data_IF_392514735014
#
_entry.id   IF_392514735014
#
_cell.length_a   1.000
_cell.length_b   1.000
_cell.length_c   1.000
_cell.angle_alpha   90.00
_cell.angle_beta   90.00
_cell.angle_gamma   90.00
#
_symmetry.space_group_name_H-M   'P 1'
#
loop_
_entity.id
_entity.type
_entity.pdbx_description
1 polymer ?
#
# COMPACT_ATOMS: atom_id res chain seq x y z
N UNK A 1 -18.43 20.72 -14.26
CA UNK A 1 -17.50 19.28 -13.38
C UNK A 1 -16.21 19.69 -12.98
N UNK A 2 -15.49 19.27 -11.37
CA UNK A 2 -14.66 19.22 -11.29
C UNK A 2 -13.38 19.52 -12.13
N UNK A 3 -12.17 20.16 -11.78
CA UNK A 3 -11.34 20.29 -13.00
C UNK A 3 -10.90 19.24 -12.99
N UNK A 4 -10.34 18.80 -13.75
CA UNK A 4 -9.00 17.60 -14.29
C UNK A 4 -8.15 17.59 -13.09
N UNK A 5 -7.84 16.55 -12.31
CA UNK A 5 -6.40 16.25 -11.43
C UNK A 5 -5.28 15.53 -12.44
N UNK A 6 -4.18 16.55 -12.59
CA UNK A 6 -3.09 16.53 -13.16
C UNK A 6 -1.84 16.04 -12.44
N UNK A 7 -0.93 15.37 -12.72
CA UNK A 7 0.66 15.25 -12.80
C UNK A 7 1.51 15.78 -13.53
N UNK A 8 1.18 16.72 -13.74
CA UNK A 8 2.16 17.62 -14.49
C UNK A 8 3.72 17.99 -13.76
N UNK A 9 4.64 17.78 -14.86
CA UNK A 9 6.23 18.02 -13.90
C UNK A 9 6.43 16.78 -12.69
N UNK A 10 5.36 16.19 -12.50
CA UNK A 10 5.55 14.75 -11.55
C UNK A 10 6.03 14.03 -11.94
N UNK A 11 7.14 13.49 -11.01
CA UNK A 11 7.37 12.02 -11.00
C UNK A 11 7.20 11.05 -9.90
N UNK A 12 6.70 9.64 -10.94
CA UNK A 12 5.83 8.70 -9.77
C UNK A 12 6.72 7.49 -10.13
N UNK A 13 6.88 6.45 -9.45
CA UNK A 13 7.68 5.30 -9.59
C UNK A 13 6.68 4.34 -9.14
N UNK A 14 6.40 3.41 -9.41
CA UNK A 14 5.18 2.20 -9.56
C UNK A 14 6.14 0.78 -9.53
N UNK A 15 5.66 0.51 -8.21
CA UNK A 15 6.31 -1.29 -8.27
C UNK A 15 5.63 -2.23 -8.92
N UNK A 16 6.06 -3.26 -9.58
CA UNK A 16 5.03 -4.29 -10.09
C UNK A 16 4.39 -3.81 -10.95
N UNK A 17 4.37 -2.80 -12.22
CA UNK A 17 3.88 -2.17 -12.65
C UNK A 17 3.65 -2.71 -13.90
N UNK A 18 4.32 -3.69 -14.26
CA UNK A 18 4.47 -4.40 -15.87
C UNK A 18 2.97 -5.05 -16.26
N UNK A 19 2.22 -5.07 -15.04
CA UNK A 19 1.21 -6.24 -15.19
C UNK A 19 -0.36 -5.70 -14.29
N UNK A 20 -1.55 -5.95 -14.91
CA UNK A 20 -2.47 -6.03 -13.68
C UNK A 20 -2.96 -4.82 -13.36
N UNK A 21 -2.89 -4.52 -11.53
CA UNK A 21 -3.09 -3.09 -11.21
C UNK A 21 -2.24 -2.48 -11.21
N UNK A 22 -0.86 -2.91 -11.55
CA UNK A 22 0.24 -1.68 -11.29
C UNK A 22 0.44 -1.25 -12.76
N UNK A 23 0.28 -1.73 -13.66
CA UNK A 23 0.31 -1.72 -15.15
C UNK A 23 -1.18 -0.53 -15.25
N UNK A 24 -2.31 -0.64 -14.81
CA UNK A 24 -3.54 0.02 -14.43
C UNK A 24 -3.02 1.67 -13.63
N UNK A 25 -2.39 1.61 -12.75
CA UNK A 25 -1.32 3.01 -12.04
C UNK A 25 -0.74 3.61 -12.84
N UNK A 26 0.50 3.02 -13.80
CA UNK A 26 1.57 3.46 -14.54
C UNK A 26 0.85 4.24 -15.34
N UNK A 27 -0.49 3.52 -16.72
CA UNK A 27 -1.12 3.99 -17.55
C UNK A 27 -2.07 5.35 -17.22
N UNK A 28 -2.81 5.31 -15.84
CA UNK A 28 -3.36 6.49 -15.08
C UNK A 28 -2.50 7.23 -15.24
N UNK A 29 -1.80 7.81 -14.16
CA UNK A 29 -0.41 8.51 -13.93
C UNK A 29 -0.05 9.14 -14.72
N UNK A 30 0.78 8.27 -15.98
CA UNK A 30 1.22 8.75 -17.14
C UNK A 30 -0.39 9.51 -18.15
N UNK A 31 -1.09 9.19 -18.04
CA UNK A 31 -2.50 9.68 -19.13
C UNK A 31 -3.04 11.29 -18.07
N UNK A 32 -2.11 11.23 -16.90
CA UNK A 32 -2.57 12.54 -16.46
C UNK A 32 -1.47 13.32 -16.04
N UNK A 33 -0.39 13.60 -17.02
CA UNK A 33 0.82 14.03 -16.68
C UNK A 33 2.02 13.52 -15.86
N UNK A 34 2.18 12.67 -15.37
CA UNK A 34 3.19 12.17 -14.92
C UNK A 34 4.38 11.51 -15.34
N UNK A 35 5.86 12.15 -15.01
CA UNK A 35 6.45 10.83 -16.20
C UNK A 35 6.81 9.72 -15.03
N UNK A 36 6.55 8.98 -15.20
CA UNK A 36 6.17 7.19 -14.57
C UNK A 36 7.92 5.82 -14.79
N UNK A 37 8.04 5.84 -13.59
CA UNK A 37 9.04 4.49 -13.81
C UNK A 37 8.03 3.52 -13.28
N UNK A 38 8.35 2.55 -14.57
CA UNK A 38 7.66 1.49 -14.29
C UNK A 38 8.85 0.30 -14.05
N UNK A 39 8.87 0.10 -12.40
CA UNK A 39 9.16 -1.17 -12.94
C UNK A 39 8.29 -2.43 -12.34
N UNK A 40 9.40 -3.04 -12.76
CA UNK A 40 8.56 -4.70 -12.56
C UNK A 40 9.77 -5.87 -12.66
N UNK A 41 10.04 -6.44 -12.19
CA UNK A 41 11.05 -7.58 -12.28
C UNK A 41 10.38 -8.79 -12.87
N UNK A 42 8.99 -8.84 -13.35
CA UNK A 42 8.70 -9.90 -14.12
C UNK A 42 8.56 -11.26 -13.98
N UNK A 43 9.01 -11.07 -12.67
CA UNK A 43 8.50 -12.54 -12.11
C UNK A 43 7.13 -13.26 -12.20
N UNK A 44 7.01 -14.82 -11.74
CA UNK A 44 5.72 -15.53 -11.75
C UNK A 44 5.07 -14.78 -10.67
N UNK A 45 4.07 -15.18 -10.55
CA UNK A 45 3.12 -14.82 -8.99
C UNK A 45 3.44 -15.63 -7.83
N UNK A 46 4.31 -16.33 -7.94
CA UNK A 46 5.08 -16.77 -6.64
C UNK A 46 6.23 -16.02 -6.39
N UNK A 47 6.89 -15.41 -7.43
CA UNK A 47 8.04 -14.40 -7.01
C UNK A 47 9.31 -14.85 -7.98
N UNK A 48 9.29 -16.16 -8.82
CA UNK A 48 9.88 -16.97 -9.92
C UNK A 48 10.05 -16.46 -10.77
N UNK A 49 11.71 -16.30 -11.39
CA UNK A 49 12.34 -15.83 -12.44
C UNK A 49 12.44 -14.49 -12.37
N UNK A 50 12.64 -14.01 -13.73
CA UNK A 50 13.11 -12.28 -14.36
C UNK A 50 12.53 -12.25 -15.53
N UNK A 51 11.88 -11.39 -16.30
CA UNK A 51 11.51 -11.04 -17.48
C UNK A 51 11.17 -9.26 -17.55
N UNK A 52 12.18 -8.85 -18.27
CA UNK A 52 12.14 -6.94 -18.55
C UNK A 52 11.05 -6.45 -19.71
N UNK A 53 10.27 -7.53 -20.41
CA UNK A 53 9.29 -7.68 -21.62
C UNK A 53 7.95 -6.37 -20.59
N UNK A 54 7.77 -7.05 -19.56
CA UNK A 54 6.61 -6.55 -18.61
C UNK A 54 6.22 -5.24 -18.63
N UNK A 55 7.65 -4.46 -18.19
CA UNK A 55 7.91 -3.42 -17.69
C UNK A 55 8.23 -2.50 -19.19
N UNK A 56 9.29 -2.81 -19.92
CA UNK A 56 9.08 -2.54 -21.37
C UNK A 56 7.65 -2.21 -22.29
N UNK A 57 6.60 -3.02 -22.18
CA UNK A 57 5.50 -2.87 -23.24
C UNK A 57 4.46 -1.86 -22.35
N UNK A 58 4.32 -1.86 -21.30
CA UNK A 58 4.23 -1.19 -20.63
C UNK A 58 4.68 0.32 -21.12
N UNK A 59 5.81 0.57 -21.19
CA UNK A 59 6.58 1.69 -21.48
C UNK A 59 6.37 2.34 -23.18
N UNK A 60 6.39 1.21 -23.70
CA UNK A 60 5.87 1.68 -25.04
C UNK A 60 4.54 1.99 -25.61
N UNK A 61 3.74 1.58 -24.70
CA UNK A 61 2.08 1.89 -24.68
C UNK A 61 2.09 3.30 -23.96
N UNK A 62 2.92 3.67 -23.11
CA UNK A 62 2.65 5.43 -22.62
C UNK A 62 3.15 6.23 -23.24
N UNK A 63 4.24 5.77 -23.94
CA UNK A 63 4.95 6.87 -24.89
C UNK A 63 4.12 6.66 -26.36
N UNK A 64 3.06 5.57 -26.60
CA UNK A 64 2.78 5.44 -28.13
C UNK A 64 1.45 6.37 -27.65
N UNK A 65 1.09 6.63 -26.33
CA UNK A 65 -0.15 7.11 -25.73
C UNK A 65 0.42 9.12 -25.92
N UNK A 66 1.90 9.21 -25.55
CA UNK A 66 2.14 10.85 -25.88
C UNK A 66 2.31 11.30 -24.23
N UNK A 67 2.83 9.80 -23.41
CA UNK A 67 3.28 10.20 -22.04
C UNK A 67 4.56 10.15 -21.79
N UNK A 68 5.30 10.28 -20.62
CA UNK A 68 6.83 9.77 -20.59
C UNK A 68 6.86 8.89 -20.04
N UNK A 69 7.59 7.48 -19.95
CA UNK A 69 7.94 6.87 -18.48
C UNK A 69 9.64 6.05 -19.35
N UNK A 70 10.10 5.65 -18.61
CA UNK A 70 10.81 4.53 -18.55
C UNK A 70 10.91 2.93 -17.85
N UNK A 71 11.29 2.12 -18.21
CA UNK A 71 11.25 0.90 -17.50
C UNK A 71 12.31 0.13 -16.81
N UNK A 72 11.80 -0.39 -15.59
CA UNK A 72 12.77 -0.64 -14.37
C UNK A 72 12.59 -1.64 -14.28
N UNK A 73 13.52 -2.80 -13.98
CA UNK A 73 13.66 -4.00 -13.83
C UNK A 73 14.70 -4.78 -12.48
N UNK A 74 14.59 -3.73 -11.45
CA UNK A 74 15.56 -3.98 -10.31
C UNK A 74 14.84 -4.70 -9.11
N UNK A 75 14.97 -5.78 -8.63
CA UNK A 75 14.66 -6.40 -7.32
C UNK A 75 14.28 -5.38 -6.34
N UNK A 76 13.28 -4.97 -5.88
CA UNK A 76 12.80 -4.46 -4.59
C UNK A 76 13.03 -5.01 -3.25
N UNK A 77 13.12 -6.28 -2.87
CA UNK A 77 13.33 -7.18 -2.08
C UNK A 77 14.90 -6.66 -1.46
N UNK A 78 15.54 -6.56 -2.35
CA UNK A 78 16.99 -6.28 -2.01
C UNK A 78 17.69 -4.60 -1.95
N UNK A 79 18.19 -4.23 -0.78
CA UNK A 79 18.13 -2.92 -0.48
C UNK A 79 18.66 -1.98 -1.82
N UNK A 80 19.87 -2.39 -2.38
CA UNK A 80 20.91 -2.23 -3.70
C UNK A 80 19.31 -2.02 -4.90
N UNK A 81 18.68 -3.09 -5.04
CA UNK A 81 17.72 -2.69 -6.22
C UNK A 81 16.57 -1.43 -6.10
N UNK A 82 16.27 -1.21 -4.57
CA UNK A 82 15.27 -0.58 -4.58
C UNK A 82 16.35 1.14 -4.21
N UNK A 83 17.42 0.88 -4.34
CA UNK A 83 18.15 2.07 -4.46
C UNK A 83 18.36 2.64 -5.64
N UNK A 84 18.62 1.77 -6.56
CA UNK A 84 19.00 1.99 -7.72
C UNK A 84 17.53 2.33 -8.70
N UNK A 85 16.36 1.50 -8.44
CA UNK A 85 15.11 2.21 -8.84
C UNK A 85 14.92 3.83 -8.91
N UNK A 86 14.93 4.22 -7.30
CA UNK A 86 15.06 5.59 -6.86
C UNK A 86 16.05 6.02 -7.51
N UNK A 87 17.19 5.87 -7.88
CA UNK A 87 18.53 6.80 -8.53
C UNK A 87 17.75 6.61 -10.35
N UNK A 88 17.12 5.77 -10.58
CA UNK A 88 16.33 6.17 -12.24
C UNK A 88 15.58 6.73 -12.15
N UNK A 89 15.08 7.34 -11.58
CA UNK A 89 14.08 8.14 -11.58
C UNK A 89 14.98 9.85 -11.30
N UNK A 90 15.92 9.88 -10.34
CA UNK A 90 16.77 10.77 -10.41
C UNK A 90 17.69 11.14 -11.28
N UNK A 91 18.33 10.16 -11.99
CA UNK A 91 18.94 10.48 -12.97
C UNK A 91 18.22 10.92 -14.26
N UNK A 92 17.14 10.35 -14.07
CA UNK A 92 16.22 10.68 -15.86
C UNK A 92 15.61 12.24 -15.55
N UNK A 93 14.75 12.74 -14.44
CA UNK A 93 13.92 13.87 -14.26
C UNK A 93 14.17 14.64 -13.36
N UNK A 94 15.67 14.30 -12.13
CA UNK A 94 15.87 14.80 -11.13
C UNK A 94 15.25 15.42 -10.00
N UNK A 95 14.30 14.31 -10.01
CA UNK A 95 13.20 14.11 -8.94
C UNK A 95 12.61 12.91 -8.73
N UNK A 96 11.59 12.68 -7.51
CA UNK A 96 10.48 11.69 -7.14
C UNK A 96 9.63 12.64 -6.37
N UNK A 97 8.38 12.79 -6.45
CA UNK A 97 7.21 13.24 -6.00
C UNK A 97 6.19 12.02 -5.62
N UNK A 98 6.09 10.91 -6.21
CA UNK A 98 4.90 9.63 -5.62
C UNK A 98 5.95 8.38 -5.90
N UNK A 99 5.52 7.31 -4.49
CA UNK A 99 5.77 6.48 -4.99
C UNK A 99 4.66 5.25 -4.80
N UNK A 100 4.57 4.65 -5.41
CA UNK A 100 3.80 3.26 -5.19
C UNK A 100 3.84 1.94 -5.43
N UNK A 101 3.77 1.83 -4.24
CA UNK A 101 4.34 0.43 -3.53
C UNK A 101 3.68 -0.61 -4.38
N UNK A 102 2.73 -1.42 -5.06
CA UNK A 102 2.33 -2.39 -5.85
C UNK A 102 3.03 -3.73 -5.96
N UNK A 103 4.33 -4.08 -6.20
CA UNK A 103 4.78 -5.42 -5.82
C UNK A 103 4.64 -6.09 -5.06
N UNK A 104 3.90 -7.43 -5.81
CA UNK A 104 3.79 -8.29 -4.55
C UNK A 104 4.02 -10.03 -5.38
N UNK A 105 3.80 -10.91 -3.98
CA UNK A 105 3.77 -12.27 -4.56
C UNK A 105 2.59 -12.87 -3.61
N UNK A 106 2.23 -14.29 -4.49
CA UNK A 106 1.12 -15.01 -3.55
C UNK A 106 1.73 -16.13 -3.74
N UNK A 107 1.80 -17.17 -2.49
CA UNK A 107 1.95 -18.44 -2.29
C UNK A 107 0.57 -18.81 -1.08
N UNK A 108 -0.39 -19.35 -2.03
CA UNK A 108 -1.19 -19.82 -0.45
C UNK A 108 -0.79 -21.40 0.09
N UNK A 109 -0.80 -20.90 1.26
CA UNK A 109 -0.60 -21.79 2.13
C UNK A 109 -1.16 -21.68 3.29
N UNK A 110 -1.66 -22.11 4.31
CA UNK A 110 -1.94 -22.12 5.74
C UNK A 110 -1.49 -23.54 6.75
N UNK A 111 -1.65 -23.21 8.08
CA UNK A 111 -1.19 -24.48 8.79
C UNK A 111 -1.55 -25.90 8.58
N UNK A 112 -1.18 -27.20 8.57
CA UNK A 112 0.09 -27.06 8.99
C UNK A 112 1.07 -26.86 7.88
N UNK A 113 0.36 -26.48 6.49
CA UNK A 113 1.50 -26.89 5.64
C UNK A 113 2.30 -25.50 5.15
N UNK A 114 2.27 -24.33 6.02
CA UNK A 114 2.63 -23.28 5.84
C UNK A 114 3.88 -23.14 6.52
N UNK A 115 4.94 -22.85 5.95
CA UNK A 115 6.51 -23.36 6.81
C UNK A 115 7.06 -21.58 6.38
N UNK A 116 8.31 -21.89 7.09
CA UNK A 116 9.05 -20.40 7.20
C UNK A 116 9.19 -19.53 6.14
N UNK A 117 9.91 -20.47 4.83
CA UNK A 117 10.09 -20.32 3.32
C UNK A 117 9.04 -19.12 2.82
N UNK A 118 7.71 -19.94 2.94
CA UNK A 118 6.32 -19.42 2.38
C UNK A 118 6.49 -18.13 3.66
N UNK A 119 6.31 -18.01 4.81
CA UNK A 119 6.35 -16.91 5.30
C UNK A 119 7.44 -15.33 4.89
N UNK A 120 8.48 -15.84 4.81
CA UNK A 120 9.15 -15.18 4.85
C UNK A 120 10.03 -14.32 2.90
N UNK A 121 9.01 -15.26 2.05
CA UNK A 121 8.85 -15.36 0.45
C UNK A 121 8.23 -14.12 0.85
N UNK A 122 6.85 -13.74 1.45
CA UNK A 122 6.09 -12.84 1.70
C UNK A 122 6.74 -11.58 2.14
N UNK A 123 7.31 -11.60 2.94
CA UNK A 123 7.84 -10.60 4.10
C UNK A 123 9.04 -10.08 3.25
N UNK A 124 9.77 -10.59 2.92
CA UNK A 124 10.87 -10.22 1.89
C UNK A 124 10.64 -9.06 0.75
N UNK A 125 9.57 -9.82 -0.50
CA UNK A 125 8.76 -8.63 -1.26
C UNK A 125 7.85 -7.67 -0.63
N UNK A 126 6.70 -8.06 0.20
CA UNK A 126 5.87 -6.92 0.66
C UNK A 126 6.03 -5.95 1.81
N UNK A 127 6.84 -6.17 2.63
CA UNK A 127 7.37 -5.78 3.88
C UNK A 127 8.74 -4.81 3.46
N UNK A 128 9.62 -5.86 2.88
CA UNK A 128 11.13 -4.94 3.04
C UNK A 128 11.19 -4.63 1.79
N UNK A 129 10.98 -5.36 0.58
CA UNK A 129 10.89 -4.05 -0.64
C UNK A 129 9.90 -3.01 -0.54
N UNK A 130 8.79 -2.81 0.17
CA UNK A 130 8.29 -1.46 0.24
C UNK A 130 8.86 -0.44 1.34
N UNK A 131 9.33 -1.11 2.49
CA UNK A 131 10.42 -0.43 3.40
C UNK A 131 11.58 0.08 2.55
N UNK A 132 12.25 -0.55 1.59
CA UNK A 132 13.31 -0.25 1.23
C UNK A 132 13.35 0.97 -0.33
N UNK A 133 12.16 0.70 -0.64
CA UNK A 133 11.97 1.58 -1.96
C UNK A 133 11.76 3.16 -0.95
N UNK A 134 10.91 2.69 0.38
CA UNK A 134 10.31 4.08 0.71
C UNK A 134 11.93 4.53 1.29
N UNK A 135 12.46 3.38 2.10
CA UNK A 135 13.59 4.31 2.57
C UNK A 135 14.48 5.02 1.44
N UNK A 136 14.89 4.90 -0.11
CA UNK A 136 15.12 5.22 -0.90
C UNK A 136 14.77 6.53 -1.01
N UNK A 137 13.50 6.46 -1.25
CA UNK A 137 12.64 7.83 -1.57
C UNK A 137 12.55 9.36 -0.76
N UNK A 138 12.75 8.34 0.78
CA UNK A 138 12.14 9.22 1.57
C UNK A 138 13.34 10.40 2.07
N UNK A 139 14.78 10.44 1.54
CA UNK A 139 15.52 11.72 1.59
C UNK A 139 15.01 12.57 0.83
N UNK A 140 14.76 12.20 -0.27
CA UNK A 140 14.30 13.32 -1.54
C UNK A 140 13.12 13.78 -1.45
N UNK A 141 12.15 13.19 -0.78
CA UNK A 141 11.04 13.65 0.03
C UNK A 141 11.26 14.63 0.76
N UNK A 142 11.78 14.25 1.81
CA UNK A 142 11.86 15.33 2.91
C UNK A 142 12.68 16.33 2.20
N UNK A 143 13.56 16.70 1.58
CA UNK A 143 14.23 17.37 0.59
C UNK A 143 13.56 18.45 -0.03
N UNK A 144 12.67 17.86 -0.80
CA UNK A 144 11.55 18.75 -1.29
C UNK A 144 10.39 19.47 -0.33
N UNK A 145 10.66 18.91 1.02
CA UNK A 145 9.05 19.30 1.62
C UNK A 145 8.08 18.84 0.73
N UNK A 146 8.21 17.64 0.25
CA UNK A 146 6.81 17.12 -0.82
C UNK A 146 6.86 15.26 -0.98
N UNK A 147 6.07 14.31 -0.50
CA UNK A 147 6.17 12.83 -0.91
C UNK A 147 5.02 12.80 -0.90
N UNK A 148 4.72 11.84 -1.96
CA UNK A 148 3.15 10.89 -1.61
C UNK A 148 3.49 9.14 -1.70
N UNK A 149 3.23 8.40 -0.57
CA UNK A 149 3.44 6.85 -0.80
C UNK A 149 2.22 6.38 -0.90
N UNK A 150 2.04 5.90 -1.84
CA UNK A 150 0.94 4.51 -1.79
C UNK A 150 1.08 3.24 -1.32
N UNK A 151 1.08 2.71 -0.34
CA UNK A 151 1.13 1.40 -0.30
C UNK A 151 0.28 0.31 -0.83
N UNK A 152 0.11 -1.11 -0.70
CA UNK A 152 -0.54 -1.69 -1.27
C UNK A 152 -0.85 -2.98 0.16
N UNK A 153 -1.76 -2.50 0.58
CA UNK A 153 -2.47 -3.65 1.39
C UNK A 153 -3.27 -4.80 0.73
N UNK A 154 -4.30 -5.48 1.94
CA UNK A 154 -4.94 -6.17 0.75
C UNK A 154 -6.43 -6.60 1.65
N UNK A 155 -7.55 -6.60 1.37
CA UNK A 155 -8.78 -7.18 2.33
C UNK A 155 -8.62 -8.93 2.92
N UNK A 156 -7.54 -9.51 2.28
CA UNK A 156 -6.71 -11.01 3.03
C UNK A 156 -6.40 -10.75 4.81
N UNK A 157 -6.09 -9.51 4.75
CA UNK A 157 -6.11 -9.06 6.31
C UNK A 157 -7.16 -9.39 7.10
N UNK A 158 -8.30 -9.63 6.42
CA UNK A 158 -9.50 -10.12 7.19
C UNK A 158 -9.73 -11.49 7.50
N UNK A 159 -8.47 -11.68 6.96
CA UNK A 159 -8.81 -13.78 7.31
C UNK A 159 -9.13 -14.26 6.43
N UNK A 160 -8.37 -15.88 5.94
CA UNK A 160 -8.75 -16.85 5.20
C UNK A 160 -7.79 -17.75 5.36
N UNK A 161 -7.90 -19.16 5.66
CA UNK A 161 -7.23 -20.15 6.54
C UNK A 161 -6.33 -20.45 5.41
N UNK A 162 -5.92 -20.43 4.41
CA UNK A 162 -4.84 -21.15 3.06
C UNK A 162 -3.95 -19.48 2.78
N UNK A 163 -4.22 -18.85 3.75
CA UNK A 163 -3.44 -16.91 3.26
C UNK A 163 -2.45 -16.47 4.45
N UNK A 164 -2.11 -17.01 4.89
CA UNK A 164 -1.08 -16.73 6.67
C UNK A 164 0.05 -15.64 5.98
N UNK A 165 1.03 -16.47 5.41
CA UNK A 165 2.07 -15.30 5.00
C UNK A 165 1.59 -14.29 4.16
N UNK A 166 0.63 -14.44 3.13
CA UNK A 166 0.35 -13.32 2.68
C UNK A 166 -0.82 -12.06 3.47
N UNK A 167 -1.68 -12.60 4.32
CA UNK A 167 -2.27 -11.60 5.50
C UNK A 167 -1.06 -11.25 6.44
N UNK A 168 -0.35 -11.99 6.71
CA UNK A 168 0.69 -11.68 8.01
C UNK A 168 1.41 -10.01 7.02
N UNK A 169 2.15 -10.41 6.27
CA UNK A 169 2.56 -9.37 5.38
C UNK A 169 1.75 -8.16 4.92
N UNK A 170 0.49 -8.48 4.93
CA UNK A 170 0.07 -7.05 4.35
C UNK A 170 -0.98 -6.44 5.37
N UNK A 171 -1.02 -7.38 6.41
CA UNK A 171 -1.00 -6.56 7.74
C UNK A 171 0.39 -5.69 7.98
N UNK A 172 1.37 -5.89 8.50
CA UNK A 172 2.62 -5.41 8.59
C UNK A 172 2.08 -3.92 7.56
N UNK A 173 2.24 -3.78 6.21
CA UNK A 173 1.58 -2.51 5.82
C UNK A 173 0.98 -1.57 6.39
N UNK A 174 0.08 -2.58 6.75
CA UNK A 174 -1.03 -1.22 7.62
C UNK A 174 -0.54 -0.51 8.35
N UNK A 175 0.35 -1.36 9.62
CA UNK A 175 1.37 -0.42 10.32
C UNK A 175 2.66 0.25 9.98
N UNK A 176 3.25 -0.26 9.00
CA UNK A 176 3.96 0.92 8.53
C UNK A 176 3.31 1.71 7.79
N UNK A 177 2.28 1.89 6.83
CA UNK A 177 1.51 3.20 6.80
C UNK A 177 1.61 3.95 7.85
N UNK A 178 0.86 3.58 8.98
CA UNK A 178 0.51 4.60 9.98
C UNK A 178 1.67 5.04 10.56
N UNK A 179 2.90 4.35 10.71
CA UNK A 179 4.18 5.06 11.56
C UNK A 179 4.95 5.85 10.69
N UNK A 180 5.26 5.45 9.43
CA UNK A 180 5.39 6.44 8.44
C UNK A 180 4.71 7.60 8.35
N UNK A 181 3.40 7.80 8.47
CA UNK A 181 2.83 8.94 7.79
C UNK A 181 3.00 10.17 8.96
N UNK A 182 3.00 10.03 10.08
CA UNK A 182 3.02 10.18 11.35
C UNK A 182 4.53 10.84 11.24
N UNK A 183 5.43 9.99 10.80
CA UNK A 183 6.59 10.92 11.06
C UNK A 183 7.14 11.83 9.83
N UNK A 184 6.28 11.25 8.40
CA UNK A 184 5.90 12.19 7.25
C UNK A 184 5.71 13.13 7.31
N UNK A 185 4.47 13.54 8.34
CA UNK A 185 3.80 14.83 8.17
C UNK A 185 4.41 16.08 8.42
N UNK A 186 5.47 16.42 9.33
CA UNK A 186 6.42 17.39 9.35
C UNK A 186 7.25 18.03 8.41
N UNK A 187 7.66 16.95 7.92
CA UNK A 187 8.33 17.08 6.39
C UNK A 187 7.47 16.90 4.88
N UNK A 188 5.94 17.30 4.74
CA UNK A 188 4.91 17.30 3.54
C UNK A 188 5.01 15.90 3.30
N UNK A 189 5.25 15.27 4.08
CA UNK A 189 5.18 13.39 2.89
C UNK A 189 3.67 13.19 3.83
N UNK A 190 2.94 12.06 2.64
CA UNK A 190 1.07 12.09 3.38
C UNK A 190 2.02 10.17 2.84
N UNK A 191 1.68 9.28 3.48
CA UNK A 191 1.69 8.10 3.32
C UNK A 191 0.08 7.07 3.66
N UNK A 192 -0.35 7.07 2.79
CA UNK A 192 -1.31 5.78 2.65
C UNK A 192 -1.22 4.56 2.08
N UNK A 193 -2.26 3.58 2.51
CA UNK A 193 -2.60 2.39 2.17
C UNK A 193 -3.80 2.04 1.29
N UNK A 194 -3.75 1.94 -0.17
CA UNK A 194 -4.94 0.67 -0.81
C UNK A 194 -4.98 -0.91 -0.49
N UNK A 195 -6.11 -1.26 -0.53
CA UNK A 195 -6.66 -2.47 -0.40
C UNK A 195 -7.17 -2.43 -1.55
N UNK A 196 -6.86 -3.21 -2.86
CA UNK A 196 -7.05 -3.63 -4.36
C UNK A 196 -7.92 -4.52 -4.13
N UNK A 197 -9.16 -4.80 -4.72
CA UNK A 197 -10.13 -5.78 -5.41
C UNK A 197 -10.03 -5.64 -7.08
N UNK A 198 -9.44 -6.55 -7.74
CA UNK A 198 -9.50 -6.42 -9.55
C UNK A 198 -8.89 -7.89 -9.69
N UNK A 199 -9.33 -8.74 -10.96
CA UNK A 199 -9.37 -9.29 -11.78
C UNK A 199 -8.04 -9.43 -11.99
N UNK A 200 -7.16 -10.57 -11.53
CA UNK A 200 -5.54 -10.45 -11.66
C UNK A 200 -5.07 -11.39 -12.01
N UNK A 201 -3.15 -12.08 -12.26
CA UNK A 201 -3.12 -13.56 -12.38
C UNK A 201 -2.73 -13.70 -10.56
N UNK A 202 -3.39 -13.15 -9.66
CA UNK A 202 -2.75 -13.21 -8.32
C UNK A 202 -4.28 -13.80 -7.90
N UNK A 203 -5.18 -13.16 -8.23
CA UNK A 203 -6.70 -13.99 -7.97
C UNK A 203 -7.31 -15.31 -8.13
N UNK A 204 -7.76 -16.21 -7.38
CA UNK A 204 -8.14 -16.95 -7.86
C UNK A 204 -9.22 -17.47 -8.48
N UNK A 205 -9.95 -16.25 -8.84
CA UNK A 205 -11.03 -16.30 -10.03
C UNK A 205 -10.56 -16.32 -11.47
N UNK A 206 -10.99 -17.69 -12.03
CA UNK A 206 -10.78 -17.66 -13.47
C UNK A 206 -10.41 -16.44 -13.90
N UNK A 207 -9.08 -16.31 -15.56
CA UNK A 207 -9.21 -15.44 -16.18
C UNK A 207 -10.50 -15.61 -16.77
N UNK A 208 -11.07 -14.12 -16.90
CA UNK A 208 -12.39 -14.09 -17.57
C UNK A 208 -12.10 -12.55 -17.41
N UNK A 209 -12.78 -12.06 -19.11
CA UNK A 209 -12.56 -10.03 -18.79
C UNK A 209 -13.81 -10.40 -18.48
N UNK A 210 -13.57 -10.00 -17.20
CA UNK A 210 -14.80 -9.74 -16.34
C UNK A 210 -14.97 -8.27 -15.87
N UNK A 211 -15.44 -7.16 -16.56
CA UNK A 211 -15.44 -5.97 -16.79
C UNK A 211 -15.87 -4.93 -15.69
N UNK A 212 -16.42 -5.58 -14.65
CA UNK A 212 -16.88 -5.12 -13.04
C UNK A 212 -15.47 -5.49 -12.20
N UNK A 213 -14.64 -6.25 -12.84
CA UNK A 213 -13.37 -6.46 -12.07
C UNK A 213 -12.28 -6.04 -12.41
N UNK A 214 -12.02 -5.06 -13.96
CA UNK A 214 -11.15 -4.24 -14.35
C UNK A 214 -10.34 -3.91 -13.47
N UNK A 215 -8.52 -4.17 -13.52
CA UNK A 215 -7.89 -3.25 -13.05
C UNK A 215 -7.95 -1.70 -12.76
N UNK A 216 -7.93 -1.40 -14.43
CA UNK A 216 -8.38 0.10 -14.41
C UNK A 216 -9.87 0.66 -13.15
N UNK A 217 -10.53 -0.16 -12.76
CA UNK A 217 -11.82 0.69 -11.99
C UNK A 217 -10.81 0.56 -10.53
N UNK A 218 -9.41 0.28 -10.31
CA UNK A 218 -8.54 0.26 -8.73
C UNK A 218 -8.25 1.33 -9.43
N UNK A 219 -7.70 2.00 -10.18
CA UNK A 219 -6.53 3.10 -10.47
C UNK A 219 -6.64 4.44 -9.69
N UNK A 220 -7.58 4.92 -10.27
CA UNK A 220 -8.72 6.16 -10.03
C UNK A 220 -8.25 6.49 -8.14
N UNK A 221 -8.24 5.54 -7.15
CA UNK A 221 -8.15 5.36 -5.82
C UNK A 221 -6.67 5.74 -5.65
N UNK A 222 -5.94 4.94 -6.07
CA UNK A 222 -4.44 5.10 -5.78
C UNK A 222 -3.99 6.42 -6.53
N UNK A 223 -4.04 6.68 -7.72
CA UNK A 223 -3.59 8.00 -8.35
C UNK A 223 -4.49 9.29 -7.41
N UNK A 224 -5.74 9.22 -6.62
CA UNK A 224 -5.99 10.17 -5.80
C UNK A 224 -5.20 10.23 -4.98
N UNK A 225 -4.67 8.86 -3.86
CA UNK A 225 -3.98 8.96 -2.43
C UNK A 225 -2.44 9.40 -3.18
N UNK A 226 -2.33 9.50 -4.15
CA UNK A 226 -0.72 9.92 -4.94
C UNK A 226 -0.61 11.17 -5.10
N UNK A 227 -2.16 12.21 -5.13
CA UNK A 227 -2.33 13.34 -6.10
C UNK A 227 -2.03 14.87 -4.88
N UNK A 228 -1.68 15.64 -4.76
CA UNK A 228 -0.81 16.73 -3.86
C UNK A 228 -2.46 17.13 -3.02
N UNK A 229 -3.67 17.11 -4.11
CA UNK A 229 -5.17 17.70 -3.34
C UNK A 229 -5.35 16.46 -2.31
N UNK A 230 -5.01 15.21 -2.40
CA UNK A 230 -5.60 14.30 -1.09
C UNK A 230 -5.21 14.57 0.27
N UNK A 231 -5.97 14.94 0.78
CA UNK A 231 -6.41 15.21 2.08
C UNK A 231 -5.80 14.36 3.24
N UNK A 232 -6.13 12.99 3.10
CA UNK A 232 -5.59 12.53 4.28
C UNK A 232 -4.35 11.34 4.26
N UNK A 233 -3.90 11.09 5.40
CA UNK A 233 -2.52 10.63 5.78
C UNK A 233 -2.94 9.73 6.75
N UNK A 234 -2.24 8.06 6.65
CA UNK A 234 -1.99 7.07 7.37
C UNK A 234 -3.48 6.23 7.07
N UNK A 235 -4.06 6.52 6.13
CA UNK A 235 -5.26 6.49 5.85
C UNK A 235 -5.42 4.67 5.27
N UNK A 236 -6.34 4.01 5.33
CA UNK A 236 -6.18 2.51 4.70
C UNK A 236 -7.65 2.74 3.81
N UNK A 237 -7.72 2.44 2.47
CA UNK A 237 -8.65 3.18 1.51
C UNK A 237 -9.12 1.27 0.68
N UNK A 238 -10.36 0.78 0.51
CA UNK A 238 -10.77 -0.36 0.02
C UNK A 238 -10.92 0.01 -1.41
N UNK A 239 -10.93 -0.44 -3.37
CA UNK A 239 -11.40 0.29 -3.85
C UNK A 239 -11.14 -1.16 -5.04
N UNK A 240 -12.43 -1.01 -6.04
CA UNK A 240 -12.30 -2.20 -7.03
C UNK A 240 -13.73 -2.46 -7.32
N UNK A 241 -14.02 -3.27 -8.09
CA UNK A 241 -15.92 -2.99 -8.93
C UNK A 241 -16.49 -1.73 -8.59
N UNK A 242 -15.92 -0.96 -9.08
CA UNK A 242 -16.56 0.22 -9.04
C UNK A 242 -16.89 0.94 -7.05
N UNK A 243 -16.45 0.54 -6.59
CA UNK A 243 -16.27 0.83 -4.71
C UNK A 243 -15.13 1.18 -4.71
N UNK A 244 -15.57 2.05 -3.51
CA UNK A 244 -14.49 2.89 -2.77
C UNK A 244 -15.29 3.10 -1.40
N UNK A 245 -13.72 2.63 -0.19
CA UNK A 245 -14.67 2.47 1.08
C UNK A 245 -12.71 2.68 1.67
N UNK A 246 -13.50 3.32 3.16
CA UNK A 246 -12.24 3.42 4.44
C UNK A 246 -12.47 2.03 4.82
N UNK A 247 -10.75 1.62 5.25
CA UNK A 247 -10.50 0.50 5.88
C UNK A 247 -10.21 1.21 7.10
N UNK A 248 -10.45 0.69 8.59
CA UNK A 248 -9.71 1.37 9.47
C UNK A 248 -9.89 0.63 10.45
N UNK A 249 -8.77 1.01 11.82
CA UNK A 249 -8.82 0.07 13.19
C UNK A 249 -9.48 0.97 14.43
N UNK A 250 -10.25 0.16 15.04
CA UNK A 250 -11.10 1.03 16.30
C UNK A 250 -10.72 0.25 17.34
N UNK A 251 -11.58 1.07 18.17
CA UNK A 251 -11.56 0.14 19.86
C UNK A 251 -12.58 0.83 20.16
N UNK A 252 -13.28 0.44 21.05
CA UNK A 252 -14.22 0.17 22.03
C UNK A 252 -13.79 0.88 23.25
N UNK A 253 -14.97 1.71 24.10
CA UNK A 253 -14.48 2.44 24.84
C UNK A 253 -14.24 0.95 26.24
N UNK A 254 -14.54 -0.23 26.10
CA UNK A 254 -14.50 -0.76 27.03
C UNK A 254 -15.08 -0.73 28.20
N UNK A 255 -14.12 -1.35 29.32
CA UNK A 255 -14.43 -1.59 30.79
C UNK A 255 -13.15 -1.07 31.77
N UNK A 256 -13.53 0.13 32.75
CA UNK A 256 -12.17 0.41 33.66
C UNK A 256 -12.63 -0.33 34.77
N UNK A 257 -11.54 -0.82 35.58
CA UNK A 257 -11.51 -1.18 36.52
C UNK A 257 -9.86 -1.56 37.34
N UNK A 258 -9.90 -1.11 38.42
CA UNK A 258 -8.66 -0.73 38.94
C UNK A 258 -8.14 -1.88 39.95
N UNK A 259 -6.79 -2.57 39.21
CA UNK A 259 -6.61 -3.66 39.98
C UNK A 259 -7.66 -5.12 39.56
N UNK A 260 -7.56 -5.14 38.58
CA UNK A 260 -9.20 -6.26 38.00
C UNK A 260 -8.04 -7.70 38.01
N UNK A 261 -9.12 -8.26 38.33
CA UNK A 261 -8.85 -9.88 38.00
C UNK A 261 -9.53 -10.43 36.86
N UNK A 262 -9.13 -12.17 36.35
CA UNK A 262 -9.35 -12.51 35.28
C UNK A 262 -11.32 -12.92 35.55
N UNK A 263 -11.70 -12.85 36.70
CA UNK A 263 -13.13 -12.93 37.06
C UNK A 263 -13.58 -11.49 36.93
N UNK A 264 -13.46 -10.58 36.97
CA UNK A 264 -13.65 -9.23 36.51
C UNK A 264 -13.91 -9.01 34.98
N UNK A 265 -12.92 -9.85 34.36
CA UNK A 265 -12.76 -9.87 32.68
C UNK A 265 -13.86 -10.42 32.22
N UNK A 266 -14.06 -11.44 32.73
CA UNK A 266 -15.37 -12.45 32.46
C UNK A 266 -16.25 -11.91 32.77
N UNK A 267 -16.65 -11.10 33.99
CA UNK A 267 -18.12 -10.62 33.87
C UNK A 267 -18.14 -9.26 33.03
N UNK A 268 -17.19 -8.73 32.94
CA UNK A 268 -17.78 -7.62 31.89
C UNK A 268 -17.10 -7.82 30.39
N UNK A 269 -17.31 -9.07 29.83
CA UNK A 269 -16.85 -8.92 28.78
C UNK A 269 -17.42 -8.62 27.90
N UNK A 270 -19.09 -8.78 27.92
CA UNK A 270 -20.31 -8.21 27.00
C UNK A 270 -19.64 -6.44 26.35
N UNK A 271 -19.32 -6.18 27.95
CA UNK A 271 -18.88 -4.34 27.85
C UNK A 271 -17.77 -4.12 26.99
N UNK A 272 -16.70 -4.71 27.02
CA UNK A 272 -15.40 -5.05 26.58
C UNK A 272 -15.49 -5.29 25.11
N UNK A 273 -16.45 -6.01 24.46
CA UNK A 273 -17.07 -6.09 23.70
C UNK A 273 -18.39 -5.10 22.57
N UNK A 274 -18.24 -4.05 23.26
CA UNK A 274 -19.67 -3.50 23.05
C UNK A 274 -18.76 -2.29 22.15
N UNK A 275 -19.30 -2.52 20.57
CA UNK A 275 -18.89 -1.37 19.35
C UNK A 275 -19.73 -0.17 19.58
N UNK A 276 -20.60 0.50 20.84
CA UNK A 276 -21.39 1.50 20.94
C UNK A 276 -20.43 2.41 20.69
N UNK A 277 -20.39 3.58 20.58
CA UNK A 277 -19.47 4.71 20.89
C UNK A 277 -17.73 4.21 20.43
N UNK A 278 -17.50 3.20 19.62
CA UNK A 278 -16.26 3.03 19.27
C UNK A 278 -15.38 4.44 18.67
N UNK A 279 -14.19 4.43 18.84
CA UNK A 279 -12.97 5.43 18.77
C UNK A 279 -12.27 4.92 17.23
N UNK A 280 -11.81 5.76 16.44
CA UNK A 280 -11.21 6.05 15.36
C UNK A 280 -10.02 6.59 15.61
N UNK A 281 -8.65 6.14 16.25
CA UNK A 281 -7.56 7.05 16.97
C UNK A 281 -6.69 7.37 15.52
N UNK A 282 -6.09 8.64 15.50
CA UNK A 282 -5.42 9.12 14.54
C UNK A 282 -4.28 8.61 14.60
N UNK A 283 -3.70 8.06 15.90
CA UNK A 283 -2.41 7.73 15.96
C UNK A 283 -2.28 7.27 17.56
N UNK A 284 -0.61 7.04 17.99
CA UNK A 284 -0.78 6.19 19.25
C UNK A 284 -0.91 7.34 20.46
N UNK A 285 -0.59 8.16 20.17
CA UNK A 285 -0.86 9.49 20.79
C UNK A 285 -2.59 10.01 21.31
N UNK A 286 -3.07 9.93 20.16
CA UNK A 286 -4.43 10.28 20.30
C UNK A 286 -5.22 9.29 21.41
N UNK A 287 -4.56 7.87 20.38
CA UNK A 287 -5.16 6.59 21.15
C UNK A 287 -4.69 6.43 22.79
N UNK A 288 -3.29 6.66 23.03
CA UNK A 288 -3.14 6.57 24.82
C UNK A 288 -3.80 7.81 25.11
N UNK A 289 -4.21 9.47 24.91
CA UNK A 289 -4.65 9.96 25.26
C UNK A 289 -6.13 9.37 25.64
N UNK A 290 -6.37 8.93 24.57
CA UNK A 290 -7.82 8.84 25.15
C UNK A 290 -8.29 7.11 26.19
N UNK A 291 -7.20 6.40 26.24
CA UNK A 291 -7.28 4.95 26.69
C UNK A 291 -6.49 5.48 27.91
N UNK A 292 -6.27 6.09 28.23
CA UNK A 292 -5.67 6.21 30.05
C UNK A 292 -6.31 7.39 30.49
N UNK A 293 -7.29 8.31 29.81
CA UNK A 293 -7.70 9.44 30.19
C UNK A 293 -8.73 9.40 31.84
N UNK A 294 -8.86 7.95 32.03
CA UNK A 294 -9.37 7.62 33.25
C UNK A 294 -8.50 7.74 34.37
N UNK A 295 -6.90 7.59 34.28
CA UNK A 295 -5.85 8.05 35.40
C UNK A 295 -5.74 9.28 35.86
N UNK A 296 -6.48 10.50 34.40
CA UNK A 296 -6.08 11.67 34.84
C UNK A 296 -7.33 12.54 35.80
N UNK A 297 -8.09 11.89 36.23
CA UNK A 297 -9.19 11.89 37.17
C UNK A 297 -9.14 11.36 38.82
N UNK A 298 -7.92 10.62 39.00
CA UNK A 298 -7.92 10.11 40.03
C UNK A 298 -6.79 10.80 41.45
#
# INVERSE_FOLDING_TARGET
MPSELRFDGRVAVVTGAGRGIGRAYALLLAARGAHVVVNDLGSSTGGEGADAGPAAAVVEEITAAGGSAIPDTNDIAGVAGADALVGAALDRWGRIDALVNNAGIVRFAGLPDADAENLDAHLDVHVNGTFNTIRAAWPHFAERGYGRVVNTTSSGVLGLPVNLGYATAKGGIIGMTRSLATAGEPLGIRVNAIAPAASTRMGARKKGDDPEMDPALVAPMAAFLAHESCPVNGEVYTAGAGRFAKLFLATTPGHVQGAPTIEDVEAHWAQINDETGYTVPADLIDWSGEHLSHLDGS
#
